data_IF_869095568465
#
_entry.id   IF_869095568465
#
_cell.length_a   1.000
_cell.length_b   1.000
_cell.length_c   1.000
_cell.angle_alpha   90.00
_cell.angle_beta   90.00
_cell.angle_gamma   90.00
#
_symmetry.space_group_name_H-M   'P 1'
#
loop_
_entity.id
_entity.type
_entity.pdbx_description
1 polymer ?
#
# COMPACT_ATOMS: atom_id res chain seq x y z
N UNK A 1 22.25 -20.43 -16.38
CA UNK A 1 22.44 -20.55 -17.74
C UNK A 1 20.58 -21.58 -18.00
N UNK A 2 20.09 -21.78 -17.21
CA UNK A 2 18.69 -22.51 -17.58
C UNK A 2 17.88 -21.36 -17.82
N UNK A 3 17.80 -20.19 -17.48
CA UNK A 3 16.93 -18.79 -17.70
C UNK A 3 17.47 -18.26 -19.34
N UNK A 4 18.81 -17.96 -19.23
CA UNK A 4 19.44 -17.99 -20.68
C UNK A 4 19.28 -19.01 -22.08
N UNK A 5 19.26 -19.87 -21.72
CA UNK A 5 17.94 -20.85 -22.86
C UNK A 5 16.77 -20.47 -23.41
N UNK A 6 16.37 -20.22 -22.40
CA UNK A 6 14.75 -20.11 -22.38
C UNK A 6 14.77 -18.49 -23.33
N UNK A 7 15.43 -17.52 -22.82
CA UNK A 7 15.37 -16.44 -23.63
C UNK A 7 16.49 -16.39 -24.80
N UNK A 8 17.01 -17.32 -24.83
CA UNK A 8 18.35 -17.54 -26.33
C UNK A 8 17.43 -18.38 -27.45
N UNK A 9 16.58 -19.75 -26.80
CA UNK A 9 16.25 -20.68 -28.05
C UNK A 9 14.46 -21.09 -27.60
N UNK A 10 13.97 -20.21 -27.22
CA UNK A 10 12.84 -19.89 -26.49
C UNK A 10 11.97 -21.53 -26.01
N UNK A 11 12.54 -22.23 -25.66
CA UNK A 11 12.66 -23.91 -25.20
C UNK A 11 13.67 -23.99 -23.87
N UNK A 12 12.95 -24.34 -22.84
CA UNK A 12 13.52 -25.21 -21.83
C UNK A 12 12.94 -27.35 -22.04
N UNK A 13 14.36 -27.74 -21.67
CA UNK A 13 14.02 -29.07 -21.34
C UNK A 13 14.58 -29.52 -20.04
N UNK A 14 13.70 -30.23 -19.45
CA UNK A 14 13.53 -30.58 -18.05
C UNK A 14 14.48 -31.54 -17.79
N UNK A 15 14.77 -32.27 -16.91
CA UNK A 15 16.18 -33.00 -16.03
C UNK A 15 15.45 -34.45 -16.53
N UNK A 16 14.36 -34.40 -17.12
CA UNK A 16 13.05 -35.70 -17.86
C UNK A 16 13.40 -36.28 -19.24
N UNK A 17 14.30 -34.61 -19.59
CA UNK A 17 13.87 -35.03 -21.16
C UNK A 17 12.74 -34.56 -21.56
N UNK A 18 11.71 -33.70 -20.87
CA UNK A 18 10.38 -33.25 -21.69
C UNK A 18 10.97 -31.81 -22.05
N UNK A 19 10.43 -31.36 -22.85
CA UNK A 19 10.34 -29.95 -24.00
C UNK A 19 9.66 -29.17 -23.51
N UNK A 20 9.20 -27.26 -22.95
CA UNK A 20 8.50 -26.68 -23.18
C UNK A 20 8.86 -25.84 -24.61
N UNK A 21 7.66 -25.21 -25.10
CA UNK A 21 8.00 -24.29 -26.11
C UNK A 21 7.88 -22.51 -25.73
N UNK A 22 8.37 -22.19 -25.53
CA UNK A 22 8.64 -20.50 -25.23
C UNK A 22 8.30 -19.27 -25.98
N UNK A 23 8.13 -20.02 -27.51
CA UNK A 23 8.11 -18.91 -28.54
C UNK A 23 6.77 -18.30 -28.93
N UNK A 24 5.75 -18.55 -28.74
CA UNK A 24 4.73 -17.73 -27.98
C UNK A 24 4.34 -17.47 -26.64
N UNK A 25 5.44 -16.77 -26.11
CA UNK A 25 5.39 -16.19 -24.39
C UNK A 25 5.68 -15.23 -24.37
N UNK A 26 4.82 -13.92 -24.00
CA UNK A 26 5.73 -12.84 -23.42
C UNK A 26 6.35 -13.27 -21.97
N UNK A 27 7.94 -13.09 -21.48
CA UNK A 27 8.14 -13.24 -20.39
C UNK A 27 8.69 -11.69 -19.80
N UNK A 28 7.97 -11.46 -18.79
CA UNK A 28 8.15 -10.16 -17.85
C UNK A 28 8.61 -10.81 -16.81
N UNK A 29 9.78 -9.95 -16.68
CA UNK A 29 10.83 -9.73 -15.32
C UNK A 29 10.68 -8.66 -14.63
N UNK A 30 10.53 -8.39 -13.11
CA UNK A 30 10.74 -7.41 -12.32
C UNK A 30 11.43 -7.33 -11.31
N UNK A 31 12.31 -6.09 -11.10
CA UNK A 31 13.38 -6.50 -9.87
C UNK A 31 12.83 -4.77 -9.14
N UNK A 32 13.10 -4.79 -8.08
CA UNK A 32 13.02 -3.49 -7.28
C UNK A 32 14.19 -3.11 -6.69
N UNK A 33 15.39 -3.28 -7.63
CA UNK A 33 17.18 -2.96 -7.28
C UNK A 33 16.78 -1.80 -7.93
N UNK A 34 17.97 -0.75 -6.81
CA UNK A 34 17.72 0.42 -7.24
C UNK A 34 16.65 1.52 -7.38
N UNK A 35 15.27 1.26 -6.38
CA UNK A 35 14.29 2.02 -6.73
C UNK A 35 14.42 2.57 -5.55
N UNK A 36 15.12 2.72 -5.05
CA UNK A 36 15.42 3.61 -3.64
C UNK A 36 15.73 5.14 -4.10
N UNK A 37 16.76 5.30 -5.20
CA UNK A 37 17.07 6.40 -5.98
C UNK A 37 15.88 7.02 -6.62
N UNK A 38 14.56 6.59 -7.18
CA UNK A 38 14.04 6.98 -7.56
C UNK A 38 12.88 7.17 -6.40
N UNK A 39 12.58 6.92 -5.42
CA UNK A 39 11.79 7.44 -4.10
C UNK A 39 12.20 8.70 -3.12
N UNK A 40 13.53 8.87 -3.50
CA UNK A 40 13.93 10.11 -2.81
C UNK A 40 13.84 11.64 -3.86
N UNK A 41 13.52 11.34 -5.17
CA UNK A 41 13.16 12.60 -6.00
C UNK A 41 12.49 13.50 -5.61
N UNK A 42 12.98 14.75 -5.18
CA UNK A 42 11.17 15.84 -5.04
C UNK A 42 10.65 16.11 -6.43
N UNK A 43 9.07 16.07 -5.90
CA UNK A 43 8.75 15.90 -7.18
C UNK A 43 8.88 16.80 -8.11
N UNK A 44 8.56 16.49 -9.13
CA UNK A 44 9.12 17.49 -10.32
C UNK A 44 10.60 17.48 -10.62
N UNK A 45 11.23 16.61 -9.93
CA UNK A 45 12.60 16.62 -10.79
C UNK A 45 12.93 15.88 -11.67
N UNK A 46 13.85 16.17 -12.23
CA UNK A 46 14.55 15.28 -13.31
C UNK A 46 14.84 14.45 -12.85
N UNK A 47 14.38 12.76 -13.39
CA UNK A 47 14.31 11.70 -13.04
C UNK A 47 15.39 11.06 -13.52
N UNK A 48 16.59 11.63 -14.49
CA UNK A 48 17.60 11.13 -15.45
C UNK A 48 18.18 10.28 -14.85
N UNK A 49 18.99 11.60 -13.65
CA UNK A 49 20.00 10.90 -12.85
C UNK A 49 19.61 9.88 -11.75
N UNK A 50 18.49 9.62 -11.46
CA UNK A 50 18.26 8.14 -10.86
C UNK A 50 17.79 6.95 -11.58
N UNK A 51 17.45 7.32 -12.72
CA UNK A 51 17.36 6.14 -13.67
C UNK A 51 18.68 5.84 -13.62
N UNK A 52 19.49 6.27 -14.17
CA UNK A 52 21.21 6.19 -14.39
C UNK A 52 21.37 5.15 -13.05
N UNK A 53 21.14 5.42 -12.11
CA UNK A 53 21.31 5.01 -10.54
C UNK A 53 21.00 3.72 -10.45
N UNK A 54 19.56 3.90 -10.91
CA UNK A 54 19.01 2.41 -10.65
C UNK A 54 19.65 1.42 -12.21
N UNK A 55 19.84 2.11 -13.51
CA UNK A 55 20.17 0.75 -13.97
C UNK A 55 22.14 0.17 -13.86
N UNK A 56 22.80 1.38 -13.34
CA UNK A 56 24.12 1.19 -12.63
C UNK A 56 24.01 -0.05 -11.76
N UNK A 57 22.58 0.13 -10.44
CA UNK A 57 21.91 -1.08 -9.61
C UNK A 57 22.31 -2.30 -10.37
N UNK A 58 21.38 -2.27 -11.46
CA UNK A 58 20.91 -3.45 -12.19
C UNK A 58 22.13 -4.17 -12.64
N UNK A 59 23.06 -3.19 -13.67
CA UNK A 59 23.92 -3.81 -13.91
C UNK A 59 25.30 -4.42 -12.89
N UNK A 60 25.15 -3.96 -11.81
CA UNK A 60 26.15 -4.59 -10.69
C UNK A 60 25.93 -5.72 -10.35
N UNK A 61 24.39 -6.08 -10.36
CA UNK A 61 23.84 -7.39 -10.03
C UNK A 61 23.64 -8.39 -10.90
N UNK A 62 23.09 -7.72 -12.29
CA UNK A 62 23.19 -9.06 -13.61
C UNK A 62 24.33 -8.94 -14.29
N UNK A 63 24.64 -10.12 -14.42
CA UNK A 63 25.97 -10.22 -16.21
C UNK A 63 25.10 -9.48 -17.13
N UNK A 64 26.16 -8.87 -18.30
CA UNK A 64 25.76 -8.72 -19.43
C UNK A 64 25.15 -8.95 -19.90
N UNK A 65 25.51 -10.52 -20.21
CA UNK A 65 25.23 -11.61 -21.40
C UNK A 65 23.51 -11.58 -20.96
N UNK A 66 23.50 -11.58 -20.01
CA UNK A 66 21.55 -11.88 -19.19
C UNK A 66 20.85 -10.54 -19.96
N UNK A 67 21.61 -9.07 -19.55
CA UNK A 67 21.16 -8.08 -19.72
C UNK A 67 20.81 -7.76 -21.25
N UNK A 68 21.48 -8.44 -22.25
CA UNK A 68 21.85 -8.49 -23.90
C UNK A 68 20.79 -9.12 -24.23
N UNK A 69 20.14 -10.10 -23.33
CA UNK A 69 19.13 -10.85 -23.84
C UNK A 69 17.52 -10.24 -23.62
N UNK A 70 16.90 -8.93 -22.81
CA UNK A 70 16.18 -8.72 -22.83
C UNK A 70 16.09 -7.49 -24.23
N UNK A 71 14.73 -7.69 -24.40
CA UNK A 71 14.38 -6.62 -25.89
C UNK A 71 14.45 -5.21 -25.22
N UNK A 72 13.53 -5.05 -24.01
CA UNK A 72 13.28 -3.92 -23.39
C UNK A 72 13.49 -3.85 -22.05
N UNK A 73 13.99 -2.43 -21.17
CA UNK A 73 14.32 -2.78 -20.27
C UNK A 73 13.17 -1.17 -19.56
N UNK A 74 12.38 -1.36 -18.79
CA UNK A 74 11.21 0.09 -18.38
C UNK A 74 11.87 0.06 -17.28
N UNK A 75 11.93 1.36 -16.89
CA UNK A 75 11.89 2.12 -15.33
C UNK A 75 10.76 3.13 -15.45
N UNK A 76 10.07 2.47 -14.22
CA UNK A 76 8.99 3.39 -13.81
C UNK A 76 9.41 4.19 -12.98
N UNK A 77 8.70 5.46 -13.06
CA UNK A 77 8.42 6.71 -12.78
C UNK A 77 7.55 6.47 -10.98
N UNK A 78 8.26 6.97 -10.18
CA UNK A 78 7.13 7.26 -9.20
C UNK A 78 5.56 7.88 -9.35
N UNK A 79 5.40 7.66 -9.13
CA UNK A 79 3.56 7.81 -9.01
C UNK A 79 3.42 9.12 -8.76
N UNK A 80 2.70 10.21 -9.45
CA UNK A 80 2.84 12.28 -9.13
C UNK A 80 1.50 11.86 -8.06
N UNK A 81 1.34 12.64 -7.31
CA UNK A 81 -0.38 13.04 -6.43
C UNK A 81 -1.57 12.72 -7.67
N UNK A 82 -1.38 13.20 -8.81
CA UNK A 82 -2.78 13.16 -9.64
C UNK A 82 -2.56 11.92 -10.12
N UNK A 83 -1.93 11.16 -10.41
CA UNK A 83 -1.56 10.04 -11.01
C UNK A 83 -2.25 9.05 -10.21
N UNK A 84 -1.82 9.44 -8.65
CA UNK A 84 -2.69 8.24 -7.07
C UNK A 84 -3.78 8.84 -7.40
N UNK A 85 -4.72 9.69 -7.81
CA UNK A 85 -5.68 9.53 -7.13
C UNK A 85 -6.38 9.08 -8.57
N UNK A 86 -6.24 9.60 -9.84
CA UNK A 86 -6.69 8.95 -11.02
C UNK A 86 -6.83 6.90 -10.38
N UNK A 87 -5.53 6.27 -10.12
CA UNK A 87 -5.48 5.08 -9.90
C UNK A 87 -6.34 4.86 -8.56
N UNK A 88 -6.89 5.55 -7.98
CA UNK A 88 -7.84 5.32 -6.23
C UNK A 88 -8.77 5.20 -7.33
N UNK A 89 -9.29 6.71 -8.15
CA UNK A 89 -10.59 6.27 -8.89
C UNK A 89 -11.20 4.79 -9.71
N UNK A 90 -9.45 4.21 -10.41
CA UNK A 90 -10.14 2.99 -11.00
C UNK A 90 -10.00 1.86 -9.98
N UNK A 91 -9.52 2.12 -8.79
CA UNK A 91 -10.22 0.69 -8.13
C UNK A 91 -11.31 0.69 -7.75
N UNK A 92 -11.75 -0.96 -7.94
CA UNK A 92 -13.26 -1.05 -7.43
C UNK A 92 -13.60 -0.62 -6.20
N UNK A 93 -14.61 0.09 -5.48
CA UNK A 93 -14.54 0.55 -3.99
C UNK A 93 -14.44 -1.05 -2.63
N UNK A 94 -14.48 -2.35 -2.93
CA UNK A 94 -14.48 -3.28 -2.29
C UNK A 94 -12.73 -3.42 -2.42
N UNK A 95 -11.78 -2.91 -3.35
CA UNK A 95 -10.48 -3.16 -3.23
C UNK A 95 -10.11 -2.41 -2.81
N UNK A 96 -10.58 -0.65 -2.95
CA UNK A 96 -10.57 0.11 -1.79
C UNK A 96 -10.52 -0.15 -0.33
N UNK A 97 -11.50 -0.56 0.12
CA UNK A 97 -11.75 -0.92 1.48
C UNK A 97 -10.74 -2.22 1.75
N UNK A 98 -10.59 -3.30 0.87
CA UNK A 98 -9.67 -4.22 1.73
C UNK A 98 -8.65 -3.50 1.74
N UNK A 99 -8.03 -2.86 0.90
CA UNK A 99 -6.47 -1.97 0.91
C UNK A 99 -6.11 -1.30 2.46
N UNK A 100 -7.11 -0.31 2.48
CA UNK A 100 -7.63 0.18 3.96
C UNK A 100 -7.45 -0.89 5.20
N UNK A 101 -8.06 -1.85 5.14
CA UNK A 101 -7.74 -2.77 6.03
C UNK A 101 -6.61 -2.71 5.91
N UNK A 102 -6.11 -3.40 5.44
CA UNK A 102 -4.43 -4.03 5.22
C UNK A 102 -3.53 -3.10 5.57
N UNK A 103 -3.70 -1.71 4.91
CA UNK A 103 -2.99 -1.27 5.82
C UNK A 103 -2.93 -0.54 7.14
N UNK A 104 -4.57 -0.35 7.66
CA UNK A 104 -4.38 -0.20 9.68
C UNK A 104 -4.04 -1.42 9.77
N UNK A 105 -3.96 -2.68 9.45
CA UNK A 105 -3.14 -3.64 10.26
C UNK A 105 -1.91 -3.62 10.15
N UNK A 106 -1.33 -2.89 9.30
CA UNK A 106 0.32 -2.75 9.18
C UNK A 106 0.92 -1.96 10.07
N UNK A 107 0.24 -0.47 9.95
CA UNK A 107 0.17 0.35 10.89
C UNK A 107 0.32 -0.27 12.09
N UNK A 108 -0.69 -0.83 12.84
CA UNK A 108 -0.77 -1.25 14.21
C UNK A 108 0.04 -2.15 14.48
N UNK A 109 0.75 -2.73 13.72
CA UNK A 109 1.45 -4.23 13.38
C UNK A 109 3.02 -3.08 13.75
N UNK A 110 3.32 -2.38 12.99
CA UNK A 110 4.63 -1.44 13.26
C UNK A 110 4.73 -0.38 14.25
N UNK A 111 3.26 -0.13 14.88
CA UNK A 111 3.21 0.71 16.31
C UNK A 111 3.59 -0.34 17.33
N UNK A 112 3.29 -1.30 17.59
CA UNK A 112 3.77 -2.89 18.22
C UNK A 112 5.34 -3.07 18.45
N UNK A 113 5.73 -2.76 17.24
CA UNK A 113 7.02 -2.85 16.94
C UNK A 113 7.97 -2.08 17.89
N UNK A 114 7.32 -0.74 17.61
CA UNK A 114 7.83 0.64 17.96
C UNK A 114 8.16 0.64 19.50
N UNK A 115 7.01 0.18 19.81
CA UNK A 115 6.81 -0.04 21.68
C UNK A 115 7.86 -1.13 21.82
N UNK A 116 7.94 -2.16 21.44
CA UNK A 116 8.47 -2.96 21.92
C UNK A 116 10.00 -2.73 22.31
N UNK A 117 10.69 -2.29 20.43
CA UNK A 117 12.01 -1.16 20.64
C UNK A 117 12.54 -0.35 21.79
N UNK A 118 10.87 0.38 22.34
CA UNK A 118 11.22 1.50 23.07
C UNK A 118 11.42 1.10 24.96
N UNK A 119 10.56 0.16 24.92
CA UNK A 119 10.52 -0.51 25.94
C UNK A 119 11.96 -1.21 26.25
N UNK A 120 12.42 -2.39 25.34
CA UNK A 120 14.18 -2.90 25.69
C UNK A 120 14.63 -1.59 25.98
N UNK A 121 14.90 -0.15 25.32
CA UNK A 121 15.67 0.57 25.70
C UNK A 121 15.49 1.76 27.53
N UNK A 122 14.53 1.30 27.58
CA UNK A 122 13.67 1.56 29.00
C UNK A 122 12.73 2.81 28.83
N UNK A 123 12.56 2.85 27.48
CA UNK A 123 11.22 4.42 27.04
C UNK A 123 10.05 3.56 27.90
N UNK A 124 9.30 4.64 29.02
CA UNK A 124 7.89 4.11 29.60
C UNK A 124 7.29 5.26 28.92
N UNK A 125 6.85 4.89 27.60
CA UNK A 125 5.87 5.97 26.78
C UNK A 125 4.63 5.22 26.37
N UNK A 126 3.95 5.42 26.62
CA UNK A 126 2.83 5.35 25.91
C UNK A 126 2.17 6.31 24.69
N UNK A 127 2.66 5.28 23.53
CA UNK A 127 2.54 5.47 22.06
C UNK A 127 1.21 4.88 21.47
N UNK A 128 0.21 5.10 21.29
CA UNK A 128 -1.04 4.20 20.36
C UNK A 128 -1.64 4.67 19.46
N UNK A 129 -1.66 4.13 18.17
CA UNK A 129 -2.24 4.78 17.49
C UNK A 129 -3.33 4.31 17.51
N UNK A 130 -4.77 5.40 16.92
CA UNK A 130 -6.02 4.69 17.31
C UNK A 130 -6.47 5.20 15.40
N UNK A 131 -7.39 4.41 14.85
CA UNK A 131 -7.42 4.30 13.51
C UNK A 131 -9.33 4.61 13.18
N UNK A 132 -9.80 5.45 12.44
CA UNK A 132 -10.99 5.34 11.87
C UNK A 132 -10.90 4.74 10.69
N UNK A 133 -11.87 4.14 9.98
CA UNK A 133 -12.01 3.85 8.52
C UNK A 133 -13.22 3.75 7.91
N UNK A 134 -13.11 4.42 7.23
CA UNK A 134 -14.74 4.93 6.47
C UNK A 134 -14.33 5.28 4.81
N UNK A 135 -15.56 5.09 3.91
CA UNK A 135 -15.51 5.03 2.90
C UNK A 135 -16.45 5.64 2.23
N UNK A 136 -16.33 7.20 1.78
CA UNK A 136 -17.38 8.28 0.88
C UNK A 136 -16.86 8.88 0.28
N UNK A 137 -17.48 9.77 -1.06
CA UNK A 137 -17.15 10.21 -1.44
C UNK A 137 -16.33 11.70 -0.52
N UNK A 138 -15.45 12.02 -1.30
CA UNK A 138 -14.85 13.70 -0.57
C UNK A 138 -14.25 14.25 -2.06
N UNK A 139 -13.73 15.21 -1.20
CA UNK A 139 -13.30 16.38 -2.11
C UNK A 139 -11.92 16.90 -1.56
N UNK A 140 -10.90 16.43 -2.50
CA UNK A 140 -9.76 16.02 -2.75
C UNK A 140 -9.14 17.68 -3.07
N UNK A 141 -7.98 18.42 -2.84
CA UNK A 141 -7.33 19.54 -3.24
C UNK A 141 -6.47 20.43 -2.87
N UNK A 142 -6.20 21.55 -3.08
CA UNK A 142 -5.37 22.51 -2.14
C UNK A 142 -5.82 23.51 -1.33
N UNK A 143 -5.78 23.44 0.01
CA UNK A 143 -6.71 24.14 0.69
C UNK A 143 -6.28 24.64 1.58
N UNK A 144 -6.63 26.04 2.23
CA UNK A 144 -5.59 26.84 3.33
C UNK A 144 -5.92 28.35 2.80
N UNK A 145 -5.08 29.32 3.47
CA UNK A 145 -4.86 30.69 3.41
C UNK A 145 -3.86 30.82 2.57
N UNK A 146 -3.97 32.17 1.48
CA UNK A 146 -2.80 33.06 0.57
C UNK A 146 -1.59 32.43 1.53
N UNK A 147 -1.49 32.12 2.64
CA UNK A 147 0.19 31.96 3.18
C UNK A 147 0.30 30.70 2.94
N UNK A 148 -0.67 29.84 3.43
CA UNK A 148 -0.52 28.51 4.13
C UNK A 148 -1.30 27.46 3.08
N UNK A 149 -1.23 26.72 2.29
CA UNK A 149 -1.98 25.60 1.17
C UNK A 149 -1.37 24.50 1.26
N UNK A 150 -2.63 23.34 1.84
CA UNK A 150 -2.31 22.39 2.26
C UNK A 150 -3.04 21.45 1.14
N UNK A 151 -2.42 20.45 0.63
CA UNK A 151 -3.19 19.80 -0.08
C UNK A 151 -3.80 18.39 0.82
N UNK A 152 -5.54 18.55 0.78
CA UNK A 152 -5.97 17.92 1.66
C UNK A 152 -7.54 17.20 1.33
N UNK A 153 -8.20 16.80 1.84
CA UNK A 153 -9.43 16.16 1.72
C UNK A 153 -10.04 16.66 2.75
N UNK A 154 -11.58 16.82 1.99
CA UNK A 154 -12.73 17.40 2.84
C UNK A 154 -13.89 17.13 2.68
N UNK A 155 -14.83 17.47 4.00
CA UNK A 155 -16.11 16.60 3.46
C UNK A 155 -16.85 15.71 5.06
N UNK A 156 -18.04 15.59 4.41
CA UNK A 156 -18.76 14.79 5.87
C UNK A 156 -18.25 13.72 5.52
N UNK A 157 -17.52 12.68 5.04
CA UNK A 157 -16.85 11.24 4.54
C UNK A 157 -15.38 11.42 5.91
N UNK A 158 -14.66 12.88 5.70
CA UNK A 158 -13.77 12.89 6.18
C UNK A 158 -13.83 13.05 8.01
N UNK A 159 -14.79 13.98 8.03
CA UNK A 159 -15.48 14.23 9.42
C UNK A 159 -15.94 12.55 10.39
N UNK A 160 -16.72 12.09 9.80
CA UNK A 160 -17.13 10.69 10.11
C UNK A 160 -15.60 9.64 10.24
N UNK A 161 -14.65 9.48 9.46
CA UNK A 161 -13.52 9.09 9.80
C UNK A 161 -12.92 9.20 10.70
N UNK A 162 -12.26 10.81 11.23
CA UNK A 162 -12.37 11.43 12.30
C UNK A 162 -12.45 11.00 13.66
N UNK A 163 -14.20 11.12 13.70
CA UNK A 163 -14.89 10.85 14.55
C UNK A 163 -14.80 9.50 14.92
N UNK A 164 -14.50 8.40 13.91
CA UNK A 164 -14.97 6.71 14.46
C UNK A 164 -13.14 6.93 15.23
N UNK A 165 -12.28 7.36 14.95
CA UNK A 165 -10.65 7.24 15.09
C UNK A 165 -11.04 7.88 16.85
N UNK A 166 -11.43 9.44 16.94
CA UNK A 166 -11.55 9.73 18.18
C UNK A 166 -12.42 8.61 19.30
N UNK A 167 -13.43 8.15 18.66
CA UNK A 167 -14.25 7.46 19.52
C UNK A 167 -13.49 5.95 20.04
N UNK A 168 -12.20 5.28 19.39
CA UNK A 168 -11.47 4.33 19.28
C UNK A 168 -11.46 4.75 21.09
N UNK A 169 -10.50 3.48 21.93
CA UNK A 169 -10.14 3.23 23.03
C UNK A 169 -8.58 3.41 22.33
N UNK A 170 -7.72 3.44 22.98
CA UNK A 170 -5.90 3.38 22.89
C UNK A 170 -5.23 2.35 22.07
N UNK A 171 -5.02 2.10 20.95
CA UNK A 171 -4.49 1.00 20.32
C UNK A 171 -5.39 0.34 18.94
N UNK A 172 -6.81 1.17 19.08
CA UNK A 172 -8.20 0.50 18.70
C UNK A 172 -8.15 0.87 17.25
N UNK A 173 -8.96 0.08 16.27
CA UNK A 173 -9.46 0.67 15.22
C UNK A 173 -10.79 0.15 15.18
N UNK A 174 -11.87 1.28 14.77
CA UNK A 174 -13.00 1.46 14.31
C UNK A 174 -13.65 1.93 12.81
N UNK A 175 -14.44 0.61 12.27
CA UNK A 175 -14.60 0.95 10.96
C UNK A 175 -16.29 0.81 10.70
N UNK A 176 -16.56 1.92 9.68
CA UNK A 176 -18.05 2.25 9.63
C UNK A 176 -18.95 1.30 8.61
N UNK A 177 -20.11 1.17 8.79
CA UNK A 177 -21.01 0.31 8.33
C UNK A 177 -20.70 0.03 6.78
N UNK A 178 -20.27 1.08 6.30
CA UNK A 178 -20.00 1.09 4.62
C UNK A 178 -19.03 0.10 4.13
N UNK A 179 -17.57 0.21 5.23
CA UNK A 179 -16.65 -0.52 4.77
C UNK A 179 -16.20 -1.93 5.03
N UNK A 180 -17.57 -2.18 6.23
CA UNK A 180 -17.82 -3.74 6.36
C UNK A 180 -18.63 -4.21 5.04
N UNK A 181 -20.02 -3.72 4.60
CA UNK A 181 -20.38 -3.80 3.65
C UNK A 181 -19.54 -4.20 1.74
N UNK A 182 -18.42 -3.18 2.31
CA UNK A 182 -17.43 -3.35 1.31
C UNK A 182 -15.91 -4.95 1.12
N UNK A 183 -16.29 -5.26 2.25
CA UNK A 183 -15.43 -6.29 3.13
C UNK A 183 -15.70 -7.07 3.72
N UNK A 184 -16.90 -7.72 3.58
CA UNK A 184 -17.45 -8.22 4.79
C UNK A 184 -17.14 -9.41 5.30
N UNK A 185 -15.65 -10.20 4.59
CA UNK A 185 -15.41 -10.86 5.19
C UNK A 185 -13.98 -10.76 5.95
N UNK A 186 -13.48 -9.43 6.11
CA UNK A 186 -12.73 -8.69 7.09
C UNK A 186 -13.27 -9.91 8.36
N UNK A 187 -12.18 -9.41 9.74
CA UNK A 187 -12.30 -9.88 10.87
C UNK A 187 -12.81 -8.77 11.61
N UNK A 188 -13.82 -8.50 11.60
CA UNK A 188 -14.93 -7.81 12.71
C UNK A 188 -15.41 -7.65 13.51
N UNK A 189 -15.13 -7.36 14.83
CA UNK A 189 -16.06 -7.07 16.36
C UNK A 189 -17.22 -7.26 16.16
N UNK A 190 -17.83 -7.11 17.51
CA UNK A 190 -19.59 -6.71 17.33
C UNK A 190 -19.93 -5.60 17.46
N UNK A 191 -20.63 -5.12 16.86
CA UNK A 191 -21.32 -3.99 16.40
C UNK A 191 -21.33 -2.99 17.33
N UNK A 192 -21.07 -1.55 17.58
CA UNK A 192 -21.35 -0.78 18.16
C UNK A 192 -22.17 0.41 17.82
N UNK A 193 -23.18 1.21 18.63
CA UNK A 193 -24.08 2.00 18.19
C UNK A 193 -22.93 3.38 18.86
N UNK A 194 -22.81 4.38 17.88
CA UNK A 194 -22.07 5.45 18.75
C UNK A 194 -23.03 7.13 18.15
N UNK A 195 -23.08 7.77 19.60
CA UNK A 195 -23.29 8.77 18.98
C UNK A 195 -21.81 9.72 18.80
N UNK A 196 -21.70 10.27 17.81
CA UNK A 196 -20.58 10.99 17.43
C UNK A 196 -21.02 12.77 17.43
N UNK A 197 -19.69 13.30 17.84
CA UNK A 197 -19.98 14.46 17.94
C UNK A 197 -19.73 15.18 16.54
N UNK A 198 -20.98 16.58 16.56
CA UNK A 198 -21.08 16.78 15.13
C UNK A 198 -21.46 15.66 14.16
N UNK A 199 -22.15 14.34 14.21
CA UNK A 199 -22.77 13.35 13.35
C UNK A 199 -24.18 13.69 13.98
N UNK A 200 -25.16 13.59 12.94
CA UNK A 200 -26.51 13.80 13.29
C UNK A 200 -27.05 12.34 13.70
N UNK A 201 -27.68 11.58 14.26
CA UNK A 201 -27.96 10.22 14.89
C UNK A 201 -26.93 9.18 15.68
N UNK A 202 -27.22 7.84 15.29
CA UNK A 202 -26.70 6.82 15.84
C UNK A 202 -25.62 6.71 14.96
N UNK A 203 -24.52 6.05 15.01
CA UNK A 203 -23.30 5.85 13.98
C UNK A 203 -23.03 4.55 14.29
N UNK A 204 -23.19 3.55 13.52
CA UNK A 204 -22.80 1.61 13.79
C UNK A 204 -21.70 1.56 13.14
N UNK A 205 -20.87 1.05 13.90
CA UNK A 205 -19.46 1.01 13.80
C UNK A 205 -18.53 -0.30 14.51
N UNK A 206 -17.93 -0.65 13.52
CA UNK A 206 -17.11 -2.25 13.87
C UNK A 206 -15.78 -2.06 14.27
N UNK A 207 -15.45 -2.70 15.72
CA UNK A 207 -14.44 -3.10 16.07
C UNK A 207 -13.55 -4.06 15.07
N UNK A 208 -11.92 -3.90 14.76
CA UNK A 208 -10.92 -4.30 13.56
C UNK A 208 -10.47 -5.42 14.70
N UNK A 209 -10.44 -6.51 14.71
CA UNK A 209 -9.64 -7.65 15.11
C UNK A 209 -8.24 -7.73 14.44
N UNK A 210 -7.41 -7.43 14.39
CA UNK A 210 -5.97 -7.12 14.21
C UNK A 210 -5.51 -8.18 13.65
N UNK A 211 -5.28 -9.15 15.02
CA UNK A 211 -4.56 -10.31 15.30
C UNK A 211 -5.48 -11.41 14.23
N UNK A 212 -6.78 -11.32 14.21
CA UNK A 212 -7.19 -12.38 13.03
C UNK A 212 -6.94 -12.01 11.28
N UNK A 213 -6.82 -10.42 11.15
CA UNK A 213 -6.86 -9.95 10.16
C UNK A 213 -4.80 -10.20 9.72
N UNK A 214 -4.09 -10.00 10.33
CA UNK A 214 -2.78 -10.20 10.06
C UNK A 214 -2.40 -11.62 9.63
N UNK A 215 -3.01 -13.02 10.38
CA UNK A 215 -3.07 -14.00 9.47
C UNK A 215 -3.70 -13.96 7.68
N UNK A 216 -4.49 -13.47 7.82
CA UNK A 216 -5.01 -13.50 6.27
C UNK A 216 -3.87 -12.81 4.71
N UNK A 217 -3.63 -11.56 6.03
CA UNK A 217 -2.96 -10.87 4.83
C UNK A 217 -1.50 -11.60 4.64
N UNK A 218 -0.91 -12.27 5.59
CA UNK A 218 0.39 -13.35 5.60
C UNK A 218 0.48 -14.19 4.64
N UNK A 219 -1.16 -14.37 3.83
CA UNK A 219 -1.15 -15.91 3.15
C UNK A 219 -1.24 -15.37 1.94
N UNK A 220 -1.25 -14.01 1.63
CA UNK A 220 -1.99 -13.21 -0.06
C UNK A 220 -0.33 -13.24 -0.81
#
# INVERSE_FOLDING_TARGET
>A
NVLLQVLDDGQLTDGQGRTVDFKQTLIILTSNLGAQALSQLPEGADASDAKRDVMDAVRAHFRPEFLNRLDETIVFEPLTQPELLEIVDLMASEEQARRALAMTAAMQREMARLREAWAARGMRRDLDLRIGVHHAEVTVGNFGSDELVEFTAIGRGVNLAARLESACAPGGVLVSSEVRALAPDAPFGTARQLELKGIEGTVEAFPLRLAALAERVGEA
#
